data_IF_131505759012
#
_entry.id   IF_131505759012
#
_cell.length_a   1.000
_cell.length_b   1.000
_cell.length_c   1.000
_cell.angle_alpha   90.00
_cell.angle_beta   90.00
_cell.angle_gamma   90.00
#
_symmetry.space_group_name_H-M   'P 1'
#
loop_
_entity.id
_entity.type
_entity.pdbx_description
1 polymer ?
#
# COMPACT_ATOMS: atom_id res chain seq x y z
N UNK A 1 18.27 -13.23 -28.22
CA UNK A 1 18.95 -11.82 -27.87
C UNK A 1 18.49 -11.06 -27.26
N UNK A 2 17.30 -10.18 -28.34
CA UNK A 2 17.02 -9.00 -27.95
C UNK A 2 16.18 -8.79 -26.48
N UNK A 3 15.01 -9.93 -25.98
CA UNK A 3 14.66 -10.23 -24.74
C UNK A 3 15.89 -9.83 -23.53
N UNK A 4 16.90 -10.77 -23.43
CA UNK A 4 17.68 -10.51 -22.52
C UNK A 4 18.26 -8.74 -22.76
N UNK A 5 18.36 -8.53 -23.59
CA UNK A 5 18.62 -6.84 -23.50
C UNK A 5 17.62 -5.66 -23.12
N UNK A 6 16.34 -6.10 -22.94
CA UNK A 6 15.52 -5.47 -22.87
C UNK A 6 15.40 -5.09 -21.21
N UNK A 7 15.27 -6.66 -20.89
CA UNK A 7 15.59 -6.66 -19.16
C UNK A 7 16.76 -5.95 -18.65
N UNK A 8 17.72 -6.11 -19.08
CA UNK A 8 18.96 -5.54 -18.26
C UNK A 8 18.71 -4.17 -18.32
N UNK A 9 18.43 -3.32 -19.50
CA UNK A 9 18.06 -1.50 -19.34
C UNK A 9 16.99 -1.34 -18.79
N UNK A 10 16.18 -1.84 -18.29
CA UNK A 10 15.14 -1.90 -17.50
C UNK A 10 15.44 -1.78 -16.21
N UNK A 11 16.63 -2.58 -15.73
CA UNK A 11 17.35 -3.29 -14.57
C UNK A 11 17.99 -1.48 -14.24
N UNK A 12 18.59 -1.04 -15.43
CA UNK A 12 19.58 -0.30 -15.11
C UNK A 12 18.88 1.09 -14.67
N UNK A 13 17.99 1.28 -15.59
CA UNK A 13 16.72 2.45 -15.57
C UNK A 13 16.18 2.31 -14.17
N UNK A 14 15.43 1.96 -13.84
CA UNK A 14 15.43 1.24 -11.81
C UNK A 14 16.63 1.59 -11.08
N UNK A 15 17.91 1.22 -11.38
CA UNK A 15 18.26 1.53 -10.53
C UNK A 15 19.42 3.17 -10.32
N UNK A 16 19.20 3.37 -11.82
CA UNK A 16 19.74 4.91 -12.11
C UNK A 16 18.78 5.89 -11.37
N UNK A 17 17.02 5.86 -11.64
CA UNK A 17 16.06 6.32 -11.20
C UNK A 17 16.60 6.10 -9.15
N UNK A 18 16.80 5.12 -9.12
CA UNK A 18 16.83 5.06 -7.48
C UNK A 18 17.91 5.90 -6.78
N UNK A 19 19.28 5.35 -7.22
CA UNK A 19 20.38 6.53 -7.35
C UNK A 19 20.05 7.96 -6.98
N UNK A 20 18.92 8.66 -8.45
CA UNK A 20 18.94 9.62 -8.31
C UNK A 20 18.04 10.63 -7.52
N UNK A 21 17.60 9.62 -7.23
CA UNK A 21 16.33 9.74 -5.98
C UNK A 21 17.50 10.31 -4.81
N UNK A 22 18.25 9.41 -4.66
CA UNK A 22 18.82 9.28 -2.86
C UNK A 22 19.81 10.57 -3.32
N UNK A 23 20.43 10.54 -4.79
CA UNK A 23 21.65 11.71 -4.68
C UNK A 23 20.71 12.87 -4.70
N UNK A 24 19.58 12.67 -5.20
CA UNK A 24 18.57 14.89 -4.89
C UNK A 24 18.23 14.91 -3.64
N UNK A 25 17.87 13.95 -2.84
CA UNK A 25 18.04 14.08 -1.12
C UNK A 25 19.10 14.78 -0.73
N UNK A 26 20.32 14.51 -1.32
CA UNK A 26 21.74 14.60 -0.80
C UNK A 26 21.96 15.91 -0.75
N UNK A 27 21.73 16.48 -2.26
CA UNK A 27 22.17 17.31 -3.14
C UNK A 27 21.09 18.83 -2.70
N UNK A 28 20.20 18.58 -2.93
CA UNK A 28 18.98 19.72 -2.79
C UNK A 28 18.28 19.79 -1.82
N UNK A 29 19.11 20.99 -0.86
CA UNK A 29 18.35 21.11 0.27
C UNK A 29 16.42 20.94 0.44
N UNK A 30 16.27 21.58 -0.33
CA UNK A 30 14.60 21.48 -0.68
C UNK A 30 13.99 20.17 -0.86
N UNK A 31 13.79 19.64 -1.60
CA UNK A 31 14.09 18.03 -1.67
C UNK A 31 14.32 17.20 -0.39
N UNK A 32 14.86 17.98 0.33
CA UNK A 32 15.14 16.81 1.76
C UNK A 32 14.20 17.58 2.67
N UNK A 33 14.16 18.82 2.74
CA UNK A 33 12.94 19.42 3.65
C UNK A 33 11.83 18.95 3.39
N UNK A 34 11.20 18.86 1.95
CA UNK A 34 9.85 18.17 1.76
C UNK A 34 10.35 16.67 2.26
N UNK A 35 10.95 15.65 2.14
CA UNK A 35 11.05 14.42 2.10
C UNK A 35 10.92 14.18 3.90
N UNK A 36 11.51 14.82 4.41
CA UNK A 36 12.00 14.96 6.12
C UNK A 36 10.55 15.41 6.80
N UNK A 37 9.77 16.35 5.96
CA UNK A 37 7.89 17.03 6.40
C UNK A 37 7.01 15.86 6.34
N UNK A 38 7.60 15.00 4.84
CA UNK A 38 6.35 14.18 4.63
C UNK A 38 6.59 12.62 5.49
N UNK A 39 7.90 12.38 5.99
CA UNK A 39 8.09 11.43 6.67
C UNK A 39 7.73 11.43 8.16
N UNK A 40 8.29 12.69 8.76
CA UNK A 40 6.93 13.31 9.90
C UNK A 40 5.92 12.97 10.42
N UNK A 41 5.59 13.30 8.87
CA UNK A 41 3.77 13.60 8.66
C UNK A 41 3.04 11.86 8.37
N UNK A 42 3.86 11.12 8.11
CA UNK A 42 3.22 9.78 8.30
C UNK A 42 3.93 9.24 9.89
N UNK A 43 4.74 9.62 10.10
CA UNK A 43 5.53 9.31 11.43
C UNK A 43 4.60 9.57 12.81
N UNK A 44 3.95 10.60 12.50
CA UNK A 44 2.93 11.00 13.65
C UNK A 44 1.76 10.14 13.74
N UNK A 45 1.40 9.40 12.63
CA UNK A 45 -0.17 8.80 12.73
C UNK A 45 -1.15 9.41 12.67
N UNK A 46 -1.67 11.02 12.81
CA UNK A 46 -2.43 11.84 12.42
C UNK A 46 -2.60 11.88 11.20
N UNK A 47 -3.94 11.63 11.04
CA UNK A 47 -4.75 11.83 9.71
C UNK A 47 -4.82 13.52 9.51
N UNK A 48 -5.12 14.10 10.40
CA UNK A 48 -4.96 15.68 10.38
C UNK A 48 -3.77 16.06 9.55
N UNK A 49 -3.00 15.87 10.44
CA UNK A 49 -1.48 16.43 9.69
C UNK A 49 -1.08 16.00 8.16
N UNK A 50 -1.51 14.72 7.54
CA UNK A 50 -1.69 14.92 6.51
C UNK A 50 -2.24 15.60 5.84
N UNK A 51 -4.00 15.56 5.99
CA UNK A 51 -4.70 16.54 5.51
C UNK A 51 -4.61 18.24 5.22
N UNK A 52 -3.84 18.66 6.61
CA UNK A 52 -3.28 19.91 6.44
C UNK A 52 -2.23 20.18 5.69
N UNK A 53 -1.15 19.09 5.09
CA UNK A 53 -0.46 18.79 4.70
C UNK A 53 -0.96 19.06 2.89
N UNK A 54 -1.94 18.51 2.87
CA UNK A 54 -2.40 18.27 1.33
C UNK A 54 -3.03 19.39 0.97
N UNK A 55 -3.81 19.89 1.84
CA UNK A 55 -4.65 21.43 2.18
C UNK A 55 -3.72 22.65 1.73
N UNK A 56 -2.22 22.83 1.98
CA UNK A 56 -1.12 23.87 1.85
C UNK A 56 -1.27 24.23 0.78
N UNK A 57 -1.49 22.96 -0.16
CA UNK A 57 -0.81 22.80 -1.84
C UNK A 57 -1.89 23.65 -2.62
N UNK A 58 -3.54 23.89 -2.03
CA UNK A 58 -4.34 24.72 -2.43
C UNK A 58 -4.77 24.10 -3.75
N UNK A 59 -4.87 24.45 -5.01
CA UNK A 59 -5.34 23.70 -6.19
C UNK A 59 -4.58 22.74 -6.85
N UNK A 60 -3.16 23.01 -6.15
CA UNK A 60 -2.78 21.34 -6.30
C UNK A 60 -2.68 19.78 -5.33
N UNK A 61 -3.88 20.33 -4.66
CA UNK A 61 -3.84 19.56 -3.31
C UNK A 61 -4.46 18.08 -3.51
N UNK A 62 -5.12 17.98 -4.76
CA UNK A 62 -5.08 16.40 -5.20
C UNK A 62 -3.97 15.65 -5.60
N UNK A 63 -3.65 16.32 -6.87
CA UNK A 63 -2.25 15.93 -7.50
C UNK A 63 -1.28 15.49 -6.64
N UNK A 64 -0.87 16.86 -5.65
CA UNK A 64 -0.26 16.06 -4.45
C UNK A 64 -0.40 15.34 -3.67
N UNK A 65 -1.74 14.53 -3.41
CA UNK A 65 -2.03 13.23 -2.74
C UNK A 65 -2.45 12.56 -3.59
N UNK A 66 -2.18 12.75 -4.71
CA UNK A 66 -2.13 11.34 -6.15
C UNK A 66 -0.80 10.50 -5.99
N UNK A 67 0.13 11.80 -5.98
CA UNK A 67 1.91 11.70 -5.93
C UNK A 67 2.15 10.99 -4.41
N UNK A 68 1.90 11.64 -3.43
CA UNK A 68 1.67 10.76 -2.16
C UNK A 68 1.85 9.68 -1.72
N UNK A 69 0.56 9.27 -2.35
CA UNK A 69 -0.29 7.77 -2.81
C UNK A 69 0.81 6.93 -3.25
N UNK A 70 1.24 7.36 -4.38
CA UNK A 70 1.98 6.50 -5.20
C UNK A 70 3.83 6.12 -4.61
N UNK A 71 4.01 7.56 -3.62
CA UNK A 71 5.57 7.31 -3.19
C UNK A 71 4.91 6.50 -1.76
N UNK A 72 3.74 7.05 -1.23
CA UNK A 72 4.14 5.36 0.38
C UNK A 72 4.03 4.35 -0.50
N UNK A 73 3.08 3.66 -1.80
CA UNK A 73 3.94 2.13 -2.10
C UNK A 73 4.96 1.80 -2.17
N UNK A 74 5.49 2.39 -2.49
CA UNK A 74 6.97 2.71 -3.15
C UNK A 74 7.92 2.36 -1.78
N UNK A 75 7.95 3.39 -1.00
CA UNK A 75 8.47 3.81 0.60
C UNK A 75 7.90 3.00 1.62
N UNK A 76 7.23 1.83 1.21
CA UNK A 76 6.54 1.47 2.38
C UNK A 76 7.46 0.98 3.34
N UNK A 77 7.12 0.94 4.84
CA UNK A 77 5.32 0.24 5.27
C UNK A 77 4.90 1.90 5.87
N UNK A 78 4.78 2.73 5.20
CA UNK A 78 3.94 3.97 5.09
C UNK A 78 2.24 3.98 5.10
N UNK A 79 1.41 4.20 6.67
CA UNK A 79 0.01 4.05 6.07
C UNK A 79 -0.70 4.43 5.18
N UNK A 80 -1.15 3.94 4.31
CA UNK A 80 -2.16 4.37 3.26
C UNK A 80 -3.54 4.92 3.39
N UNK A 81 -4.20 4.18 4.69
CA UNK A 81 -5.66 4.87 5.12
C UNK A 81 -5.37 6.57 5.42
N UNK A 82 -4.11 6.81 5.96
CA UNK A 82 -4.03 8.26 6.46
C UNK A 82 -4.46 8.88 5.22
N UNK A 83 -3.92 9.07 4.35
CA UNK A 83 -4.52 9.65 2.84
C UNK A 83 -5.74 9.44 2.43
N UNK A 84 -6.22 8.11 2.84
CA UNK A 84 -7.44 8.25 2.10
C UNK A 84 -8.32 9.14 3.20
N UNK A 85 -8.28 8.89 4.42
CA UNK A 85 -8.80 9.78 5.60
C UNK A 85 -8.72 11.06 5.23
N UNK A 86 -7.30 11.72 4.69
CA UNK A 86 -7.39 12.94 4.55
C UNK A 86 -7.95 13.62 3.18
N UNK A 87 -7.95 12.86 2.05
CA UNK A 87 -8.79 12.73 0.99
C UNK A 87 -10.05 12.73 1.59
N UNK A 88 -10.97 11.95 1.86
CA UNK A 88 -12.53 11.94 2.30
C UNK A 88 -12.79 13.16 2.84
N UNK A 89 -11.82 13.87 3.63
CA UNK A 89 -12.03 14.89 4.54
C UNK A 89 -12.05 16.28 3.56
N UNK A 90 -10.77 16.17 2.94
CA UNK A 90 -10.70 17.65 2.03
C UNK A 90 -11.96 17.38 1.12
N UNK A 91 -12.12 16.45 -0.13
CA UNK A 91 -12.69 15.93 -1.42
C UNK A 91 -14.43 16.02 -0.66
N UNK A 92 -14.59 15.72 0.17
CA UNK A 92 -15.76 14.80 0.23
C UNK A 92 -15.56 13.52 -0.08
N UNK A 93 -16.89 12.55 0.76
CA UNK A 93 -16.48 11.24 1.12
C UNK A 93 -16.30 9.92 -0.46
N UNK A 94 -16.79 10.36 -1.43
CA UNK A 94 -17.16 9.81 -2.33
C UNK A 94 -15.89 10.76 -3.24
N UNK A 95 -15.62 11.45 -3.48
CA UNK A 95 -14.65 12.26 -4.13
C UNK A 95 -13.42 11.49 -4.03
N UNK A 96 -13.01 11.87 -2.39
CA UNK A 96 -11.64 11.18 -2.12
C UNK A 96 -11.75 9.65 -2.03
N UNK A 97 -12.64 9.02 -2.18
CA UNK A 97 -13.02 7.12 -2.81
C UNK A 97 -12.12 7.61 -4.04
N UNK A 98 -12.63 7.90 -4.83
CA UNK A 98 -12.30 7.87 -6.53
C UNK A 98 -10.65 8.52 -6.34
N UNK A 99 -10.29 9.30 -5.54
CA UNK A 99 -8.68 10.04 -6.16
C UNK A 99 -7.79 9.09 -4.88
N UNK A 100 -8.50 8.19 -3.75
CA UNK A 100 -7.55 7.48 -3.06
C UNK A 100 -7.13 6.03 -3.85
N UNK A 101 -8.63 5.77 -4.38
CA UNK A 101 -8.82 4.32 -5.64
C UNK A 101 -7.70 4.01 -6.49
N UNK A 102 -7.84 5.78 -7.50
CA UNK A 102 -7.13 5.83 -8.50
C UNK A 102 -5.78 5.80 -8.33
N UNK A 103 -5.14 6.56 -7.21
CA UNK A 103 -3.79 6.47 -6.83
C UNK A 103 -3.16 5.72 -6.34
N UNK A 104 -4.00 4.93 -5.56
CA UNK A 104 -3.56 3.44 -5.02
C UNK A 104 -3.24 2.30 -5.89
N UNK A 105 -4.30 2.46 -7.13
CA UNK A 105 -4.61 1.17 -8.21
C UNK A 105 -2.75 2.03 -8.81
N UNK A 106 -2.73 3.63 -9.14
CA UNK A 106 -1.71 3.54 -10.05
C UNK A 106 -0.14 3.18 -8.96
N UNK A 107 0.22 3.24 -7.85
CA UNK A 107 0.85 2.85 -6.96
C UNK A 107 1.44 1.38 -7.02
N UNK A 108 0.48 0.79 -6.61
CA UNK A 108 0.33 -0.95 -7.51
C UNK A 108 0.95 -1.25 -8.50
N UNK A 109 0.29 -0.97 -9.73
CA UNK A 109 0.65 -0.49 -10.83
C UNK A 109 2.78 -0.72 -10.96
N UNK A 110 2.86 0.41 -10.15
CA UNK A 110 4.45 1.01 -9.83
C UNK A 110 5.30 -0.44 -9.33
N UNK A 111 4.78 -0.54 -8.04
CA UNK A 111 5.28 -1.69 -6.97
C UNK A 111 5.22 -2.66 -8.17
N UNK A 112 4.43 -3.13 -9.03
CA UNK A 112 4.56 -4.55 -9.45
C UNK A 112 5.37 -3.95 -10.81
N UNK A 113 5.13 -3.51 -11.32
CA UNK A 113 6.39 -3.44 -12.48
C UNK A 113 7.74 -2.92 -11.82
N UNK A 114 8.41 -2.39 -10.83
CA UNK A 114 9.77 -2.35 -10.31
C UNK A 114 9.46 -3.88 -9.92
N UNK A 115 9.04 -5.06 -9.36
CA UNK A 115 9.53 -5.84 -8.85
C UNK A 115 9.85 -7.13 -10.12
N UNK A 116 8.94 -6.62 -11.40
CA UNK A 116 8.77 -7.52 -12.06
C UNK A 116 9.88 -7.23 -13.05
N UNK A 117 10.09 -5.60 -13.16
CA UNK A 117 12.20 -5.40 -14.29
C UNK A 117 13.27 -6.04 -13.36
N UNK A 118 13.17 -5.74 -11.71
CA UNK A 118 14.06 -5.90 -10.89
C UNK A 118 14.42 -7.48 -10.93
N UNK A 119 13.25 -8.29 -11.07
CA UNK A 119 13.52 -9.49 -11.13
C UNK A 119 13.72 -10.33 -9.61
N UNK A 120 13.33 -11.49 -9.78
CA UNK A 120 13.31 -12.63 -8.74
C UNK A 120 15.01 -12.64 -7.92
N UNK A 121 15.68 -12.45 -8.62
CA UNK A 121 17.31 -12.53 -8.10
C UNK A 121 17.22 -11.38 -7.00
N UNK A 122 16.91 -10.10 -7.51
CA UNK A 122 16.94 -9.24 -6.80
C UNK A 122 16.22 -9.16 -5.24
N UNK A 123 14.82 -9.99 -5.75
CA UNK A 123 14.07 -10.42 -4.92
C UNK A 123 14.41 -11.31 -3.45
N UNK A 124 14.72 -12.22 -4.08
CA UNK A 124 16.02 -13.34 -3.01
C UNK A 124 16.50 -12.61 -2.09
N UNK A 125 17.50 -11.65 -3.11
CA UNK A 125 18.54 -10.96 -1.81
C UNK A 125 18.33 -10.34 -1.06
N UNK A 126 16.65 -9.49 -1.11
CA UNK A 126 16.37 -8.47 -0.18
C UNK A 126 15.23 -9.45 0.81
N UNK A 127 14.67 -9.84 0.24
CA UNK A 127 13.96 -11.15 1.63
C UNK A 127 14.77 -12.42 1.72
N UNK A 128 14.43 -13.58 2.53
CA UNK A 128 14.49 -14.52 2.66
C UNK A 128 14.66 -15.70 1.50
N UNK A 129 15.48 -16.63 1.35
CA UNK A 129 14.41 -18.11 0.02
C UNK A 129 13.17 -18.38 0.92
N UNK A 130 12.87 -18.90 2.13
CA UNK A 130 12.08 -19.41 2.82
C UNK A 130 10.92 -18.08 2.78
N UNK A 131 11.20 -16.84 2.36
CA UNK A 131 9.69 -15.57 2.51
C UNK A 131 9.26 -16.07 0.68
N UNK A 132 10.23 -16.15 0.16
CA UNK A 132 9.98 -16.36 -1.69
C UNK A 132 9.05 -17.55 -1.51
N UNK A 133 9.46 -18.51 -1.08
CA UNK A 133 9.10 -20.08 -1.19
C UNK A 133 7.41 -19.66 -0.41
N UNK A 134 7.21 -19.34 0.39
CA UNK A 134 5.94 -18.85 1.16
C UNK A 134 5.21 -17.79 -0.29
N UNK A 135 5.86 -16.87 -0.82
CA UNK A 135 4.75 -16.42 -1.79
C UNK A 135 4.58 -17.26 -2.80
N UNK A 136 5.35 -18.35 -3.35
CA UNK A 136 5.12 -19.18 -4.66
C UNK A 136 3.63 -20.37 -3.82
N UNK A 137 4.19 -20.41 -2.56
CA UNK A 137 3.28 -21.39 -1.87
C UNK A 137 1.55 -21.06 -2.31
N UNK A 138 1.48 -19.69 -1.69
CA UNK A 138 0.87 -19.20 -1.76
C UNK A 138 -0.08 -18.94 -2.83
N UNK A 139 0.88 -18.34 -4.22
CA UNK A 139 0.09 -17.96 -5.45
C UNK A 139 -0.38 -19.44 -5.92
N UNK A 140 0.55 -20.54 -5.90
CA UNK A 140 -0.07 -21.77 -6.32
C UNK A 140 -1.21 -22.28 -5.64
N UNK A 141 -1.50 -22.16 -4.79
CA UNK A 141 -2.55 -22.55 -3.82
C UNK A 141 -4.23 -21.97 -4.07
N UNK A 142 -3.98 -20.75 -4.45
CA UNK A 142 -4.77 -19.95 -4.65
C UNK A 142 -5.02 -19.44 -6.11
N UNK A 143 -4.19 -19.49 -6.87
CA UNK A 143 -4.31 -19.04 -8.26
C UNK A 143 -4.39 -17.80 -8.52
N UNK A 144 -5.58 -17.66 -9.72
CA UNK A 144 -6.02 -16.33 -10.04
C UNK A 144 -6.48 -15.15 -9.19
N UNK A 145 -6.98 -15.96 -8.01
CA UNK A 145 -8.29 -15.32 -7.22
C UNK A 145 -6.74 -14.63 -6.30
N UNK A 146 -5.74 -15.14 -5.78
CA UNK A 146 -4.64 -14.68 -5.17
C UNK A 146 -4.38 -12.85 -4.27
N UNK A 147 -4.44 -12.32 -5.54
CA UNK A 147 -4.46 -11.18 -5.05
C UNK A 147 -5.83 -10.71 -4.80
N UNK A 148 -6.91 -10.92 -5.35
CA UNK A 148 -8.21 -10.83 -4.79
C UNK A 148 -8.76 -11.07 -3.59
N UNK A 149 -8.45 -12.36 -3.05
CA UNK A 149 -8.31 -12.41 -1.42
C UNK A 149 -7.62 -11.82 -0.57
N UNK A 150 -6.09 -11.14 -1.26
CA UNK A 150 -5.62 -10.48 -0.09
C UNK A 150 -5.79 -8.83 -0.06
N UNK A 151 -6.54 -8.64 -1.11
CA UNK A 151 -7.22 -7.32 -1.02
C UNK A 151 -8.10 -7.01 0.16
N UNK A 152 -9.46 -8.30 0.39
CA UNK A 152 -10.17 -8.33 1.15
C UNK A 152 -9.82 -8.92 2.25
N UNK A 153 -8.19 -8.75 2.73
CA UNK A 153 -8.15 -9.13 4.14
C UNK A 153 -6.88 -8.09 4.63
N UNK A 154 -7.99 -7.21 5.64
CA UNK A 154 -7.42 -6.45 6.03
C UNK A 154 -5.96 -5.80 6.75
N UNK A 155 -5.54 -7.70 6.91
CA UNK A 155 -4.13 -7.46 7.77
C UNK A 155 -3.10 -7.69 6.89
N UNK A 156 -2.99 -7.71 5.20
CA UNK A 156 -2.09 -8.20 4.20
C UNK A 156 -1.50 -6.88 3.79
N UNK A 157 -0.54 -6.47 4.00
CA UNK A 157 0.03 -5.52 3.51
C UNK A 157 -0.53 -5.11 1.73
N UNK A 158 -1.28 -4.10 1.64
CA UNK A 158 -1.04 -3.73 0.15
C UNK A 158 -0.15 -3.68 -0.85
N UNK A 159 0.72 -2.72 -0.81
CA UNK A 159 2.37 -2.94 -1.32
C UNK A 159 3.15 -3.83 -1.50
N UNK A 160 3.33 -4.84 -0.29
CA UNK A 160 3.80 -6.45 -0.52
C UNK A 160 3.11 -7.12 -1.75
N UNK A 161 1.87 -7.44 -1.51
CA UNK A 161 1.08 -8.22 -2.45
C UNK A 161 1.54 -7.65 -3.72
N UNK A 162 1.44 -6.24 -3.53
CA UNK A 162 1.64 -6.08 -5.41
C UNK A 162 3.29 -6.51 -5.80
N UNK A 163 4.12 -6.45 -4.79
CA UNK A 163 5.61 -6.39 -5.28
C UNK A 163 5.28 -7.64 -5.54
N UNK A 164 4.79 -8.58 -4.84
CA UNK A 164 4.96 -10.27 -4.78
C UNK A 164 4.40 -10.86 -6.21
N UNK A 165 3.13 -10.08 -6.56
CA UNK A 165 2.24 -10.17 -7.99
C UNK A 165 3.42 -10.09 -8.82
N UNK A 166 4.17 -9.22 -9.01
CA UNK A 166 5.16 -8.61 -10.25
C UNK A 166 5.80 -9.73 -10.10
N UNK A 167 6.44 -10.80 -9.30
CA UNK A 167 7.52 -11.54 -9.29
C UNK A 167 7.17 -13.22 -9.72
N UNK A 168 5.56 -13.15 -9.85
CA UNK A 168 4.75 -14.56 -10.02
C UNK A 168 4.86 -14.07 -11.47
N UNK A 169 4.44 -15.14 -12.13
CA UNK A 169 4.06 -15.18 -13.83
C UNK A 169 2.22 -14.54 -14.09
N UNK A 170 1.41 -13.85 -12.94
CA UNK A 170 0.39 -13.47 -12.94
C UNK A 170 0.83 -12.39 -13.90
N UNK A 171 -0.34 -12.38 -15.25
CA UNK A 171 -0.47 -10.87 -16.16
C UNK A 171 -0.72 -9.85 -14.83
N UNK A 172 -0.37 -8.76 -16.05
CA UNK A 172 -0.52 -7.20 -15.45
C UNK A 172 -2.32 -6.82 -15.25
N UNK A 173 -3.00 -7.20 -16.34
CA UNK A 173 -4.62 -7.41 -16.31
C UNK A 173 -4.78 -8.03 -15.10
N UNK A 174 -4.64 -9.11 -15.17
CA UNK A 174 -5.39 -9.92 -14.16
C UNK A 174 -4.79 -9.27 -12.52
N UNK A 175 -3.76 -9.12 -12.40
CA UNK A 175 -3.33 -8.06 -11.05
C UNK A 175 -4.17 -7.24 -10.83
N UNK A 176 -4.28 -5.90 -11.83
CA UNK A 176 -5.11 -5.02 -11.41
C UNK A 176 -6.38 -5.20 -11.79
N UNK A 177 -7.32 -5.84 -12.25
CA UNK A 177 -8.34 -6.13 -11.89
C UNK A 177 -8.70 -6.39 -10.88
N UNK A 178 -8.43 -7.37 -10.42
CA UNK A 178 -8.13 -8.17 -8.96
C UNK A 178 -7.92 -7.00 -7.74
N UNK A 179 -6.62 -6.46 -8.17
CA UNK A 179 -6.63 -4.71 -7.14
C UNK A 179 -7.49 -4.27 -7.38
N UNK A 180 -8.19 -3.56 -8.59
CA UNK A 180 -9.35 -2.93 -8.10
C UNK A 180 -10.63 -3.00 -7.56
N UNK A 181 -10.87 -4.20 -7.83
CA UNK A 181 -12.06 -4.77 -7.31
C UNK A 181 -11.59 -5.39 -5.76
N UNK A 182 -10.71 -5.72 -5.79
CA UNK A 182 -10.63 -6.61 -4.18
C UNK A 182 -10.55 -4.79 -3.60
N UNK A 183 -10.05 -4.15 -3.63
CA UNK A 183 -9.66 -3.04 -2.36
C UNK A 183 -11.01 -1.98 -2.64
N UNK A 184 -11.85 -1.54 -3.30
CA UNK A 184 -12.96 -1.02 -3.78
C UNK A 184 -13.29 -1.07 -2.47
N UNK A 185 -13.95 -2.32 -1.47
CA UNK A 185 -15.14 -1.96 -0.66
C UNK A 185 -14.34 -1.36 0.73
N UNK A 186 -12.69 -2.06 0.97
CA UNK A 186 -12.19 -1.33 1.79
C UNK A 186 -12.05 0.11 1.71
N UNK A 187 -11.81 0.66 0.60
CA UNK A 187 -11.47 2.11 -0.13
C UNK A 187 -12.78 2.64 0.13
N UNK A 188 -14.15 2.17 -0.21
CA UNK A 188 -15.29 3.21 0.14
C UNK A 188 -15.96 3.06 1.45
N UNK A 189 -15.46 2.25 2.63
CA UNK A 189 -15.20 2.02 4.29
C UNK A 189 -14.34 3.18 4.23
N UNK A 190 -12.89 3.58 4.16
CA UNK A 190 -12.32 4.08 4.88
C UNK A 190 -12.41 6.07 4.34
N UNK A 191 -12.90 5.99 3.11
CA UNK A 191 -13.67 7.24 2.66
C UNK A 191 -14.69 7.70 3.32
N UNK A 192 -15.51 6.78 3.75
CA UNK A 192 -16.50 7.42 4.35
C UNK A 192 -16.65 7.41 5.56
N UNK A 193 -15.95 6.57 6.63
CA UNK A 193 -15.20 6.79 7.85
C UNK A 193 -14.00 8.12 7.85
N UNK A 194 -13.61 8.39 6.64
CA UNK A 194 -13.11 9.77 7.13
C UNK A 194 -13.76 10.90 6.55
N UNK A 195 -14.44 10.73 5.93
CA UNK A 195 -15.39 12.13 5.80
C UNK A 195 -16.15 12.02 6.81
N UNK A 196 -16.24 11.46 7.69
CA UNK A 196 -16.88 11.56 9.10
C UNK A 196 -15.90 12.11 10.29
N UNK A 197 -14.74 12.25 10.31
CA UNK A 197 -13.51 12.57 11.04
C UNK A 197 -13.60 14.00 11.21
N UNK A 198 -14.72 14.13 11.39
CA UNK A 198 -14.84 15.90 11.69
C UNK A 198 -15.34 16.13 13.05
N UNK A 199 -15.30 17.15 13.71
CA UNK A 199 -15.82 17.61 15.43
C UNK A 199 -15.89 16.41 16.20
N UNK A 200 -16.91 16.27 16.63
CA UNK A 200 -17.51 15.17 18.11
C UNK A 200 -17.45 14.19 17.41
N UNK A 201 -17.81 13.83 16.22
CA UNK A 201 -18.07 12.26 15.43
C UNK A 201 -16.38 11.79 15.65
N UNK A 202 -15.61 12.33 15.04
CA UNK A 202 -14.09 12.10 14.90
C UNK A 202 -13.54 10.90 16.70
N UNK A 203 -14.43 11.28 18.07
CA UNK A 203 -14.06 10.16 18.88
C UNK A 203 -15.24 8.52 19.12
N UNK A 204 -16.11 9.22 18.67
CA UNK A 204 -17.42 7.81 18.72
C UNK A 204 -16.63 6.84 17.08
N UNK A 205 -16.21 7.65 16.01
CA UNK A 205 -15.56 6.54 14.92
C UNK A 205 -14.38 5.81 15.28
N UNK A 206 -14.01 7.08 16.17
CA UNK A 206 -12.44 6.30 16.44
C UNK A 206 -12.27 5.55 17.42
N UNK A 207 -13.03 5.48 18.39
CA UNK A 207 -13.79 4.48 19.60
C UNK A 207 -14.38 3.37 18.81
N UNK A 208 -15.72 3.55 17.89
CA UNK A 208 -15.78 2.00 17.16
C UNK A 208 -14.92 1.15 16.32
N UNK A 209 -13.80 2.24 15.41
CA UNK A 209 -12.90 1.37 14.70
C UNK A 209 -11.84 0.39 15.90
N UNK A 210 -11.55 0.84 17.15
CA UNK A 210 -10.80 0.59 17.90
C UNK A 210 -11.28 -0.78 18.36
N UNK A 211 -12.83 -0.49 19.47
CA UNK A 211 -13.49 -1.83 18.80
C UNK A 211 -13.60 -2.76 18.05
N UNK A 212 -13.69 -2.49 16.99
CA UNK A 212 -13.90 -3.47 15.86
C UNK A 212 -11.96 -4.22 15.95
N UNK A 213 -11.15 -3.14 15.77
CA UNK A 213 -9.52 -4.19 15.70
C UNK A 213 -9.47 -4.70 16.56
N UNK A 214 -10.10 -4.27 18.04
CA UNK A 214 -9.92 -5.17 19.52
C UNK A 214 -10.40 -6.88 19.01
N UNK A 215 -11.80 -6.68 18.83
CA UNK A 215 -12.83 -7.54 18.39
C UNK A 215 -12.33 -8.95 17.53
N UNK A 216 -11.51 -8.29 16.37
CA UNK A 216 -10.80 -8.97 14.93
C UNK A 216 -9.64 -9.19 16.14
N UNK A 217 -8.61 -8.84 16.51
CA UNK A 217 -7.70 -9.41 17.17
C UNK A 217 -8.30 -10.38 17.95
N UNK A 218 -9.28 -10.35 19.10
CA UNK A 218 -10.04 -11.17 20.26
C UNK A 218 -10.37 -12.68 19.65
N UNK A 219 -10.79 -12.09 18.57
CA UNK A 219 -11.32 -13.15 17.00
C UNK A 219 -10.17 -14.01 16.69
N UNK A 220 -9.29 -14.00 15.45
CA UNK A 220 -7.94 -14.24 15.56
C UNK A 220 -7.16 -14.93 16.25
N UNK A 221 -6.88 -14.11 17.74
CA UNK A 221 -6.28 -15.19 18.68
C UNK A 221 -6.93 -16.21 19.58
N UNK A 222 -8.33 -16.02 19.62
CA UNK A 222 -9.04 -17.44 19.99
C UNK A 222 -8.85 -18.30 18.97
N UNK A 223 -8.99 -18.20 17.47
CA UNK A 223 -9.22 -19.08 16.21
C UNK A 223 -7.68 -19.98 16.25
N UNK A 224 -6.55 -19.42 16.60
CA UNK A 224 -5.13 -19.25 16.62
C UNK A 224 -4.88 -20.31 17.42
N UNK A 225 -5.34 -19.90 19.05
CA UNK A 225 -5.26 -20.87 19.99
C UNK A 225 -6.24 -22.19 19.82
N UNK A 226 -7.80 -21.95 19.35
CA UNK A 226 -8.10 -23.79 19.23
C UNK A 226 -7.38 -24.24 18.42
N UNK A 227 -6.91 -23.58 17.12
CA UNK A 227 -6.58 -24.73 16.14
C UNK A 227 -4.82 -25.05 16.57
N UNK A 228 -4.43 -24.39 17.27
CA UNK A 228 -2.97 -25.25 18.35
C UNK A 228 -3.47 -26.28 19.47
N UNK A 229 -4.69 -26.24 19.74
CA UNK A 229 -4.79 -27.20 20.73
C UNK A 229 -5.39 -28.47 19.57
N UNK A 230 -6.54 -28.30 18.71
CA UNK A 230 -6.46 -29.55 18.24
C UNK A 230 -5.00 -30.07 17.25
N UNK A 231 -4.24 -29.43 17.29
CA UNK A 231 -3.50 -30.28 16.66
C UNK A 231 -2.44 -31.15 18.12
N UNK A 232 -2.75 -30.39 19.26
CA UNK A 232 -2.19 -31.17 20.25
C UNK A 232 -3.16 -32.39 20.77
N UNK A 233 -3.80 -32.79 20.08
CA UNK A 233 -4.99 -33.60 20.39
C UNK A 233 -5.03 -34.58 19.48
N UNK A 234 -4.36 -34.73 18.51
CA UNK A 234 -3.92 -35.32 17.25
C UNK A 234 -2.53 -36.26 17.69
#
# INVERSE_FOLDING_TARGET
MEKKKNIWVGKIVVIVLIIVSIGSYYVFPSVKHVMNQVFKMFASGDFAVVRDFVASYGAYAALISFLLMIFQSIAAPLPAFLITFANANLFGWWQGAILSWSSAMAGAAVCFFIARILGRDVAEKLTSKAGMQQIDTFFKKYGKNTVLICRLLPFISFDIVSYAAGLTSMSFISFFVATGVGQLPATIVYSYVGGMLTGGAKFLVTGLLILFALSALIFMGRKIYMDRQNKKAK
#
